data_IF_078252656304
#
_entry.id   IF_078252656304
#
_cell.length_a   1.000
_cell.length_b   1.000
_cell.length_c   1.000
_cell.angle_alpha   90.00
_cell.angle_beta   90.00
_cell.angle_gamma   90.00
#
_symmetry.space_group_name_H-M   'P 1'
#
loop_
_entity.id
_entity.type
_entity.pdbx_description
1 polymer ?
#
# COMPACT_ATOMS: atom_id res chain seq x y z
N UNK A 1 21.87 -26.42 -5.79
CA UNK A 1 21.97 -27.15 -6.90
C UNK A 1 21.46 -25.30 -7.58
N UNK A 2 21.75 -25.04 -8.88
CA UNK A 2 21.18 -23.91 -9.30
C UNK A 2 20.34 -23.97 -9.99
N UNK A 3 18.93 -23.64 -9.96
CA UNK A 3 17.22 -23.16 -10.53
C UNK A 3 17.42 -23.16 -11.50
N UNK A 4 17.33 -24.52 -12.41
CA UNK A 4 17.38 -24.26 -13.88
C UNK A 4 16.39 -23.82 -14.38
N UNK A 5 16.35 -22.82 -14.93
CA UNK A 5 14.86 -21.89 -15.58
C UNK A 5 14.65 -20.56 -15.16
N UNK A 6 15.39 -19.97 -13.38
CA UNK A 6 14.89 -18.96 -13.17
C UNK A 6 16.33 -17.42 -13.69
N UNK A 7 15.52 -16.88 -14.58
CA UNK A 7 16.40 -15.28 -14.90
C UNK A 7 16.38 -14.24 -14.18
N UNK A 8 17.22 -13.57 -13.30
CA UNK A 8 16.89 -12.25 -12.99
C UNK A 8 16.67 -11.02 -13.85
N UNK A 9 15.50 -10.27 -13.51
CA UNK A 9 15.03 -9.17 -14.85
C UNK A 9 14.70 -7.88 -13.56
N UNK A 10 16.05 -6.74 -14.10
CA UNK A 10 15.08 -5.79 -13.37
C UNK A 10 16.27 -4.53 -13.66
N UNK A 11 15.55 -3.39 -13.51
CA UNK A 11 16.13 -1.80 -13.91
C UNK A 11 16.68 -1.37 -13.27
N UNK A 12 17.60 -0.27 -12.81
CA UNK A 12 18.16 0.24 -12.05
C UNK A 12 18.97 1.10 -12.54
N UNK A 13 18.76 2.12 -11.45
CA UNK A 13 19.68 4.03 -11.70
C UNK A 13 20.07 4.12 -10.61
N UNK A 14 21.71 4.48 -10.41
CA UNK A 14 22.21 5.03 -8.92
C UNK A 14 22.02 3.95 -8.11
N UNK A 15 22.09 2.80 -7.81
CA UNK A 15 22.04 1.76 -6.34
C UNK A 15 23.17 1.38 -5.95
N UNK A 16 24.54 2.12 -6.46
CA UNK A 16 25.63 1.27 -5.82
C UNK A 16 25.88 0.89 -3.91
N UNK A 17 25.13 1.92 -3.39
CA UNK A 17 25.03 1.44 -1.90
C UNK A 17 24.26 0.48 -1.32
N UNK A 18 23.15 -0.19 -2.47
CA UNK A 18 22.48 -1.25 -1.96
C UNK A 18 22.24 -2.45 -2.93
N UNK A 19 22.93 -2.17 -4.02
CA UNK A 19 22.57 -3.77 -5.10
C UNK A 19 23.13 -4.93 -4.73
N UNK A 20 24.52 -4.56 -4.31
CA UNK A 20 24.75 -6.21 -3.72
C UNK A 20 24.41 -6.79 -2.75
N UNK A 21 23.72 -6.00 -1.85
CA UNK A 21 22.61 -6.80 -0.45
C UNK A 21 21.49 -7.54 -1.50
N UNK A 22 20.82 -7.02 -2.84
CA UNK A 22 19.83 -7.71 -3.39
C UNK A 22 20.75 -8.82 -4.11
N UNK A 23 21.67 -8.60 -4.92
CA UNK A 23 22.51 -9.09 -5.88
C UNK A 23 22.82 -10.78 -4.98
N UNK A 24 23.40 -10.75 -3.47
CA UNK A 24 23.44 -11.40 -2.70
C UNK A 24 22.65 -12.37 -1.99
N UNK A 25 21.44 -11.98 -1.95
CA UNK A 25 20.27 -12.57 -1.77
C UNK A 25 19.22 -13.72 -2.94
N UNK A 26 19.74 -12.68 -3.98
CA UNK A 26 19.02 -13.50 -5.67
C UNK A 26 19.94 -14.62 -6.08
N UNK A 27 21.53 -14.65 -6.14
CA UNK A 27 22.33 -15.34 -6.53
C UNK A 27 22.57 -17.16 -6.53
N UNK A 28 21.93 -17.33 -5.42
CA UNK A 28 21.48 -18.99 -5.34
C UNK A 28 20.54 -19.63 -6.14
N UNK A 29 19.70 -18.30 -6.32
CA UNK A 29 18.45 -18.73 -7.02
C UNK A 29 18.01 -18.69 -8.36
N UNK A 30 19.18 -17.83 -9.43
CA UNK A 30 19.14 -17.81 -10.37
C UNK A 30 19.72 -18.32 -10.93
N UNK A 31 20.11 -19.02 -12.53
CA UNK A 31 21.07 -19.54 -14.00
C UNK A 31 21.52 -18.62 -14.31
N UNK A 32 20.62 -17.22 -14.92
CA UNK A 32 20.96 -16.25 -16.00
C UNK A 32 20.07 -14.89 -15.04
N UNK A 33 20.98 -14.02 -15.81
CA UNK A 33 20.33 -12.28 -15.49
C UNK A 33 20.40 -11.47 -16.73
N UNK A 34 19.27 -10.33 -16.83
CA UNK A 34 19.25 -9.41 -17.64
C UNK A 34 19.14 -7.97 -17.05
N UNK A 35 19.82 -7.04 -17.20
CA UNK A 35 19.71 -5.61 -16.84
C UNK A 35 19.87 -4.78 -17.21
N UNK A 36 18.87 -3.76 -17.26
CA UNK A 36 18.72 -2.53 -18.08
C UNK A 36 18.99 -1.21 -17.14
N UNK A 37 20.56 -0.72 -16.95
CA UNK A 37 20.53 0.56 -16.51
C UNK A 37 20.05 1.60 -17.55
N UNK A 38 19.64 2.96 -16.32
CA UNK A 38 18.68 3.15 -16.96
C UNK A 38 19.71 4.95 -16.93
N UNK A 39 20.79 5.04 -16.57
CA UNK A 39 21.65 5.90 -16.53
C UNK A 39 22.22 6.41 -15.17
N UNK A 40 22.87 5.39 -14.67
CA UNK A 40 23.75 5.19 -13.75
C UNK A 40 25.07 6.64 -13.58
N UNK A 41 25.39 6.77 -12.77
CA UNK A 41 26.61 8.13 -12.49
C UNK A 41 27.67 7.37 -11.34
N UNK A 42 27.43 6.87 -10.62
CA UNK A 42 27.58 6.11 -9.50
C UNK A 42 28.31 4.52 -10.10
N UNK A 43 28.94 3.77 -8.54
CA UNK A 43 29.26 2.18 -8.95
C UNK A 43 28.76 1.29 -9.14
N UNK A 44 27.22 1.63 -9.59
CA UNK A 44 26.40 0.52 -9.85
C UNK A 44 26.45 -0.30 -10.64
N UNK A 45 27.21 -0.22 -11.74
CA UNK A 45 27.51 -0.83 -13.25
C UNK A 45 28.27 -2.09 -12.90
N UNK A 46 29.04 -1.44 -12.02
CA UNK A 46 30.87 -2.07 -11.81
C UNK A 46 30.56 -3.23 -10.79
N UNK A 47 29.46 -2.60 -9.77
CA UNK A 47 29.45 -3.90 -9.21
C UNK A 47 28.40 -4.96 -9.09
N UNK A 48 27.46 -4.95 -10.10
CA UNK A 48 26.65 -5.54 -10.88
C UNK A 48 27.75 -6.57 -11.84
N UNK A 49 28.19 -6.04 -12.78
CA UNK A 49 29.08 -6.58 -13.28
C UNK A 49 29.99 -8.01 -12.41
N UNK A 50 30.73 -7.01 -11.75
CA UNK A 50 31.19 -7.96 -10.59
C UNK A 50 30.74 -9.39 -10.03
N UNK A 51 29.82 -9.10 -9.65
CA UNK A 51 29.49 -9.93 -8.74
C UNK A 51 28.16 -10.87 -9.49
N UNK A 52 27.96 -10.59 -10.55
CA UNK A 52 27.11 -11.21 -11.91
C UNK A 52 27.80 -12.17 -12.63
N UNK A 53 29.39 -11.81 -12.41
CA UNK A 53 30.41 -12.27 -13.42
C UNK A 53 30.34 -13.96 -13.66
N UNK A 54 30.10 -14.70 -12.67
CA UNK A 54 29.80 -16.43 -12.82
C UNK A 54 28.64 -16.98 -13.43
N UNK A 55 27.97 -15.55 -14.15
CA UNK A 55 26.91 -15.99 -14.55
C UNK A 55 26.28 -15.78 -15.81
N UNK A 56 25.80 -16.51 -16.08
CA UNK A 56 25.27 -15.97 -18.30
C UNK A 56 24.00 -14.58 -18.10
N UNK A 57 24.93 -13.62 -18.26
CA UNK A 57 24.01 -12.46 -18.65
C UNK A 57 24.10 -11.30 -19.31
N UNK A 58 23.70 -10.29 -19.07
CA UNK A 58 24.15 -9.32 -20.20
C UNK A 58 23.41 -7.61 -19.48
N UNK A 59 24.49 -6.85 -19.71
CA UNK A 59 23.34 -5.38 -18.99
C UNK A 59 23.38 -4.52 -19.97
N UNK A 60 22.35 -3.65 -20.31
CA UNK A 60 22.14 -2.91 -21.06
C UNK A 60 22.23 -1.33 -20.96
N UNK A 61 22.19 -0.98 -21.21
CA UNK A 61 21.88 1.15 -21.03
C UNK A 61 20.87 0.98 -22.00
N UNK A 62 19.88 1.95 -21.38
CA UNK A 62 18.62 2.46 -22.13
C UNK A 62 18.49 3.76 -21.63
N UNK A 63 17.68 4.69 -22.61
CA UNK A 63 17.50 5.79 -21.65
C UNK A 63 16.29 6.22 -20.83
N UNK A 64 16.41 6.48 -19.72
CA UNK A 64 15.02 6.72 -18.79
C UNK A 64 13.93 7.73 -19.53
N UNK A 65 12.58 6.73 -19.52
CA UNK A 65 11.67 7.58 -20.44
C UNK A 65 10.70 7.72 -18.77
N UNK A 66 10.05 6.80 -18.76
CA UNK A 66 8.94 6.48 -17.76
C UNK A 66 9.23 4.96 -16.62
N UNK A 67 8.85 4.29 -15.43
CA UNK A 67 8.76 3.38 -15.30
C UNK A 67 8.23 1.84 -16.24
N UNK A 68 6.94 2.07 -16.54
CA UNK A 68 6.18 1.71 -17.31
C UNK A 68 7.12 1.03 -18.53
N UNK A 69 7.30 2.31 -19.68
CA UNK A 69 8.33 1.63 -20.55
C UNK A 69 9.42 1.14 -20.57
N UNK A 70 10.70 1.54 -19.60
CA UNK A 70 11.67 1.05 -19.46
C UNK A 70 10.94 -0.68 -18.90
N UNK A 71 10.39 -0.86 -17.84
CA UNK A 71 10.19 -2.56 -17.12
C UNK A 71 9.65 -2.86 -18.38
N UNK A 72 8.72 -2.74 -19.42
CA UNK A 72 8.49 -3.03 -20.17
C UNK A 72 9.40 -3.65 -21.38
N UNK A 73 10.42 -2.23 -22.17
CA UNK A 73 11.56 -2.72 -22.18
C UNK A 73 12.56 -4.18 -22.08
N UNK A 74 12.67 -3.93 -20.80
CA UNK A 74 12.85 -5.08 -19.52
C UNK A 74 13.03 -6.13 -20.25
N UNK A 75 11.05 -6.84 -19.28
CA UNK A 75 10.45 -7.49 -19.56
C UNK A 75 10.48 -8.23 -21.24
N UNK A 76 10.12 -7.31 -22.40
CA UNK A 76 10.45 -7.87 -23.58
C UNK A 76 11.97 -8.66 -24.52
N UNK A 77 12.84 -7.77 -23.45
CA UNK A 77 14.29 -8.20 -23.74
C UNK A 77 14.33 -9.47 -22.77
N UNK A 78 14.50 -9.35 -21.98
CA UNK A 78 14.41 -10.90 -20.52
C UNK A 78 13.70 -12.14 -20.84
N UNK A 79 12.59 -11.88 -21.55
CA UNK A 79 11.61 -13.08 -21.56
C UNK A 79 12.32 -14.15 -22.38
N UNK A 80 13.32 -13.91 -23.40
CA UNK A 80 13.64 -14.58 -24.42
C UNK A 80 14.75 -15.78 -23.90
N UNK A 81 14.34 -16.97 -24.13
CA UNK A 81 14.88 -18.41 -23.86
C UNK A 81 15.39 -18.32 -22.45
N UNK A 82 14.07 -17.64 -21.05
CA UNK A 82 14.17 -17.46 -20.01
C UNK A 82 12.67 -18.82 -19.53
N UNK A 83 12.59 -19.54 -18.73
CA UNK A 83 11.67 -20.01 -18.47
C UNK A 83 10.60 -19.61 -17.42
N UNK A 84 11.47 -18.62 -16.29
CA UNK A 84 10.97 -18.00 -15.15
C UNK A 84 11.61 -16.69 -15.55
N UNK A 85 10.81 -15.41 -15.56
CA UNK A 85 11.75 -14.06 -15.07
C UNK A 85 11.63 -13.63 -13.30
N UNK A 86 12.28 -13.99 -12.76
CA UNK A 86 12.18 -13.03 -11.60
C UNK A 86 12.25 -11.06 -11.59
N UNK A 87 11.41 -10.69 -11.20
CA UNK A 87 11.17 -9.74 -11.53
C UNK A 87 11.70 -9.10 -10.07
N UNK A 88 12.70 -8.17 -9.95
CA UNK A 88 13.28 -7.45 -8.83
C UNK A 88 13.42 -5.82 -9.01
N UNK A 89 13.16 -5.09 -7.77
CA UNK A 89 14.10 -3.86 -7.36
C UNK A 89 15.11 -4.04 -6.29
N UNK A 90 16.29 -2.61 -6.81
CA UNK A 90 17.44 -2.59 -6.12
C UNK A 90 17.22 -3.31 -4.57
N UNK A 91 16.01 -2.25 -4.06
CA UNK A 91 15.80 -2.11 -2.56
C UNK A 91 15.03 -3.98 -2.02
N UNK A 92 14.96 -4.34 -3.18
CA UNK A 92 14.54 -6.15 -2.43
C UNK A 92 15.43 -6.96 -2.28
N UNK A 93 14.97 -7.88 -0.92
CA UNK A 93 16.07 -9.15 -0.99
C UNK A 93 14.87 -9.95 -1.03
N UNK A 94 15.40 -11.66 -1.96
CA UNK A 94 14.83 -12.63 -1.58
C UNK A 94 15.47 -13.75 -0.14
N UNK A 95 13.85 -14.65 -0.30
CA UNK A 95 14.33 -15.59 0.89
C UNK A 95 13.76 -16.90 0.09
N UNK A 96 14.16 -17.82 -0.26
CA UNK A 96 13.72 -18.97 -0.94
C UNK A 96 13.80 -20.33 -0.42
N UNK A 97 12.77 -21.21 -0.38
CA UNK A 97 13.05 -22.74 -0.01
C UNK A 97 14.20 -23.38 -0.77
N UNK A 98 14.69 -24.34 -0.52
CA UNK A 98 15.91 -25.10 -1.12
C UNK A 98 15.53 -25.68 -2.37
N UNK A 99 14.25 -26.38 -2.31
CA UNK A 99 13.86 -26.85 -3.70
C UNK A 99 12.77 -25.65 -4.50
N UNK A 100 13.06 -24.35 -4.68
CA UNK A 100 12.42 -23.57 -5.37
C UNK A 100 12.33 -24.31 -6.56
N UNK A 101 13.16 -24.70 -7.11
CA UNK A 101 13.00 -25.04 -8.75
C UNK A 101 12.16 -26.51 -9.17
N UNK A 102 12.01 -26.97 -8.00
CA UNK A 102 11.41 -28.21 -8.16
C UNK A 102 9.68 -27.64 -7.62
N UNK A 103 9.44 -27.08 -6.88
CA UNK A 103 8.19 -25.96 -6.91
C UNK A 103 7.63 -25.42 -7.83
N UNK A 104 8.65 -24.68 -8.72
CA UNK A 104 8.72 -23.76 -10.08
C UNK A 104 7.97 -24.68 -10.95
N UNK A 105 8.81 -25.86 -10.98
CA UNK A 105 8.19 -27.08 -11.89
C UNK A 105 6.68 -27.57 -12.04
N UNK A 106 5.88 -27.66 -10.90
CA UNK A 106 5.08 -27.64 -10.52
C UNK A 106 4.21 -26.70 -10.61
N UNK A 107 4.30 -25.40 -11.01
CA UNK A 107 3.48 -24.65 -11.06
C UNK A 107 2.95 -24.26 -12.40
N UNK A 108 1.60 -25.07 -12.60
CA UNK A 108 0.90 -24.30 -13.99
C UNK A 108 0.59 -23.51 -14.67
N UNK A 109 0.46 -22.33 -13.79
CA UNK A 109 0.17 -21.04 -14.45
C UNK A 109 1.48 -20.02 -15.12
N UNK A 110 0.60 -19.33 -15.51
CA UNK A 110 1.91 -18.29 -16.26
C UNK A 110 2.40 -17.02 -15.19
N UNK A 111 1.68 -16.59 -14.15
CA UNK A 111 2.42 -15.95 -13.40
C UNK A 111 1.99 -16.26 -12.04
N UNK A 112 3.18 -16.03 -11.47
CA UNK A 112 3.08 -16.63 -9.17
C UNK A 112 3.14 -15.58 -8.60
N UNK A 113 2.01 -15.31 -7.77
CA UNK A 113 2.05 -14.27 -6.90
C UNK A 113 3.06 -14.80 -5.65
N UNK A 114 3.60 -13.68 -5.73
CA UNK A 114 4.89 -14.04 -4.64
C UNK A 114 4.59 -13.08 -3.40
N UNK A 115 4.74 -13.63 -2.27
CA UNK A 115 4.82 -12.77 -1.01
C UNK A 115 5.60 -11.50 -0.78
N UNK A 116 5.47 -10.43 -0.26
CA UNK A 116 5.76 -9.39 -0.02
C UNK A 116 5.71 -9.05 1.14
N UNK A 117 7.14 -8.70 1.96
CA UNK A 117 6.95 -7.70 3.64
C UNK A 117 7.87 -6.96 2.99
N UNK A 118 7.90 -6.08 4.67
CA UNK A 118 8.75 -5.47 4.80
C UNK A 118 7.45 -4.10 5.37
N UNK A 119 6.48 -3.93 5.94
CA UNK A 119 5.52 -3.29 6.36
C UNK A 119 4.47 -3.25 6.00
N UNK A 120 3.81 -3.37 4.81
CA UNK A 120 2.31 -3.64 4.33
C UNK A 120 3.05 -5.17 3.53
N UNK A 121 2.31 -6.35 3.77
CA UNK A 121 1.78 -7.39 3.82
C UNK A 121 1.00 -7.68 1.95
N UNK A 122 1.62 -7.99 0.60
CA UNK A 122 0.69 -7.81 -0.08
C UNK A 122 1.65 -8.95 -1.25
N UNK A 123 0.75 -9.92 -2.43
CA UNK A 123 1.22 -10.62 -3.49
C UNK A 123 0.98 -10.02 -4.60
N UNK A 124 2.03 -10.06 -5.51
CA UNK A 124 2.37 -9.14 -6.90
C UNK A 124 3.40 -10.67 -7.69
N UNK A 125 3.19 -10.51 -9.15
CA UNK A 125 3.35 -11.48 -10.17
C UNK A 125 4.87 -11.10 -10.47
N UNK A 126 5.92 -11.66 -9.36
CA UNK A 126 7.46 -11.06 -9.54
C UNK A 126 7.76 -12.60 -9.97
N UNK A 127 7.49 -13.36 -10.13
CA UNK A 127 8.01 -14.73 -10.83
C UNK A 127 6.69 -14.91 -12.09
N UNK A 128 7.32 -14.53 -13.34
CA UNK A 128 6.51 -14.67 -14.91
C UNK A 128 7.28 -15.60 -15.77
N UNK A 129 6.17 -16.52 -16.25
CA UNK A 129 7.06 -17.29 -17.67
C UNK A 129 7.66 -16.38 -18.88
N UNK A 130 8.36 -16.71 -18.81
CA UNK A 130 9.52 -16.15 -20.15
C UNK A 130 8.49 -17.02 -21.24
N UNK A 131 8.91 -16.47 -22.42
CA UNK A 131 7.94 -16.86 -23.95
C UNK A 131 7.15 -15.87 -23.83
N UNK A 132 6.07 -14.85 -22.75
CA UNK A 132 5.39 -14.12 -22.93
C UNK A 132 5.24 -13.12 -23.54
N UNK A 133 4.22 -12.59 -23.67
CA UNK A 133 4.07 -11.10 -24.45
C UNK A 133 3.56 -10.41 -22.89
N UNK A 134 4.50 -10.20 -22.29
CA UNK A 134 4.66 -9.23 -21.19
C UNK A 134 4.95 -7.63 -21.01
N UNK A 135 3.89 -7.02 -20.65
CA UNK A 135 4.22 -5.32 -20.49
C UNK A 135 3.94 -4.99 -19.38
N UNK A 136 4.37 -3.23 -19.04
CA UNK A 136 3.73 -2.95 -18.02
C UNK A 136 3.14 -1.58 -18.81
N UNK A 137 1.62 -1.94 -17.76
CA UNK A 137 0.63 -0.72 -17.92
C UNK A 137 0.74 0.64 -17.12
N UNK A 138 0.93 1.74 -17.55
CA UNK A 138 0.86 3.14 -17.14
C UNK A 138 2.24 3.65 -16.40
N UNK A 139 2.74 5.07 -16.88
CA UNK A 139 3.93 5.45 -16.70
C UNK A 139 4.55 5.39 -15.44
N UNK A 140 3.78 5.32 -14.04
CA UNK A 140 4.27 5.13 -12.74
C UNK A 140 2.84 4.67 -12.07
N UNK A 141 3.30 3.65 -10.93
CA UNK A 141 1.68 2.84 -10.35
C UNK A 141 1.86 2.30 -11.11
N UNK A 142 2.89 1.81 -12.17
CA UNK A 142 2.68 0.36 -13.41
C UNK A 142 2.22 -1.09 -12.60
N UNK A 143 1.48 -1.65 -13.99
CA UNK A 143 1.08 -3.06 -12.99
C UNK A 143 1.93 -3.66 -14.23
N UNK A 144 2.57 -4.97 -13.86
CA UNK A 144 2.76 -6.05 -15.22
C UNK A 144 1.28 -6.61 -15.66
N UNK A 145 0.78 -6.37 -17.00
CA UNK A 145 0.16 -7.21 -17.75
C UNK A 145 0.32 -8.18 -19.18
N UNK A 146 -0.40 -8.95 -19.66
CA UNK A 146 -0.29 -9.50 -21.18
C UNK A 146 -1.12 -9.06 -22.19
N UNK A 147 -0.52 -9.00 -23.68
CA UNK A 147 -1.32 -8.89 -24.28
C UNK A 147 -2.01 -10.39 -24.71
N UNK A 148 -1.80 -11.28 -24.13
CA UNK A 148 -2.56 -12.47 -23.98
C UNK A 148 -3.09 -12.99 -22.64
N UNK A 149 -4.44 -13.64 -22.30
CA UNK A 149 -4.97 -14.24 -21.57
C UNK A 149 -3.97 -15.09 -20.35
N UNK A 150 -3.82 -14.79 -19.44
CA UNK A 150 -2.60 -15.33 -18.66
C UNK A 150 -3.68 -16.13 -17.05
N UNK A 151 -2.41 -16.71 -16.65
CA UNK A 151 -3.64 -17.61 -15.22
C UNK A 151 -2.57 -17.00 -14.71
N UNK A 152 -3.28 -16.89 -12.77
CA UNK A 152 -2.37 -16.68 -11.66
C UNK A 152 -2.48 -18.09 -10.93
N UNK A 153 -0.91 -18.15 -9.82
CA UNK A 153 -1.67 -18.58 -8.82
C UNK A 153 -0.81 -18.38 -7.58
N UNK A 154 -0.92 -18.97 -6.49
CA UNK A 154 -0.12 -17.81 -5.16
C UNK A 154 1.12 -18.99 -5.50
N UNK A 155 2.17 -18.23 -4.71
CA UNK A 155 3.34 -19.27 -4.48
C UNK A 155 4.07 -18.82 -3.31
N UNK A 156 4.52 -19.97 -2.65
CA UNK A 156 5.08 -19.34 -1.00
C UNK A 156 6.21 -19.97 -1.08
N UNK A 157 6.78 -20.72 -2.40
CA UNK A 157 8.38 -21.38 -1.82
C UNK A 157 9.77 -20.30 -2.31
N UNK A 158 9.17 -18.54 -2.29
CA UNK A 158 9.87 -17.63 -2.39
C UNK A 158 8.90 -16.48 -1.80
N UNK A 159 9.45 -15.56 -0.81
CA UNK A 159 9.31 -14.39 -0.28
C UNK A 159 9.87 -13.10 -0.49
N UNK A 160 9.43 -11.80 -0.76
CA UNK A 160 10.29 -11.13 -1.29
C UNK A 160 10.45 -9.96 -0.08
N UNK A 161 11.22 -9.49 0.67
CA UNK A 161 11.25 -8.46 1.50
C UNK A 161 11.63 -6.87 0.84
N UNK A 162 10.46 -5.97 0.63
CA UNK A 162 11.22 -4.55 0.22
C UNK A 162 11.52 -3.59 1.70
N UNK A 163 12.83 -3.42 1.58
CA UNK A 163 13.32 -2.34 2.65
C UNK A 163 13.15 -1.03 2.39
N UNK A 164 12.59 -0.58 1.11
CA UNK A 164 12.04 0.99 0.79
C UNK A 164 13.24 2.26 1.37
N UNK A 165 14.54 1.71 1.03
CA UNK A 165 15.50 2.48 1.35
C UNK A 165 16.25 3.06 0.03
N UNK A 166 15.79 3.13 -0.77
CA UNK A 166 15.74 3.95 -1.95
C UNK A 166 15.39 5.35 -2.24
N UNK A 167 16.16 6.32 -3.10
CA UNK A 167 16.33 7.49 -3.21
C UNK A 167 14.80 8.44 -2.69
N UNK A 168 15.49 9.88 -2.17
CA UNK A 168 14.16 10.95 -1.90
C UNK A 168 12.71 10.77 -2.31
N UNK A 169 11.79 10.74 -1.07
CA UNK A 169 11.25 11.22 -1.26
C UNK A 169 10.24 12.03 -1.95
N UNK A 170 10.34 13.65 -1.62
CA UNK A 170 10.28 15.06 -2.34
C UNK A 170 10.24 15.02 -3.90
N UNK A 171 11.14 14.79 -4.80
CA UNK A 171 11.73 14.34 -5.70
C UNK A 171 10.57 13.25 -6.64
N UNK A 172 10.36 12.37 -6.03
CA UNK A 172 9.43 11.02 -6.80
C UNK A 172 8.03 11.79 -6.13
N UNK A 173 7.49 12.41 -5.89
CA UNK A 173 6.01 13.01 -5.67
C UNK A 173 5.72 13.97 -6.87
N UNK A 174 6.80 15.06 -7.20
CA UNK A 174 6.87 15.77 -8.50
C UNK A 174 7.14 14.99 -9.57
N UNK A 175 7.77 14.28 -9.77
CA UNK A 175 7.84 13.39 -11.10
C UNK A 175 6.39 12.40 -11.29
N UNK A 176 6.05 11.85 -10.01
CA UNK A 176 4.71 10.92 -10.51
C UNK A 176 3.48 11.96 -10.36
N UNK A 177 3.31 12.76 -10.25
CA UNK A 177 2.28 14.09 -10.64
C UNK A 177 2.50 14.13 -12.02
N UNK A 178 3.72 14.42 -12.57
CA UNK A 178 4.29 14.72 -14.21
C UNK A 178 3.81 13.39 -15.07
N UNK A 179 3.97 12.26 -14.83
CA UNK A 179 3.52 10.89 -15.27
C UNK A 179 2.50 10.61 -15.62
N UNK A 180 1.82 10.72 -14.35
CA UNK A 180 0.16 10.91 -13.90
C UNK A 180 -0.68 11.76 -14.91
N UNK A 181 -0.16 13.24 -14.68
CA UNK A 181 -0.75 14.04 -15.79
C UNK A 181 -1.25 13.65 -17.21
N UNK A 182 0.36 13.37 -17.37
CA UNK A 182 0.65 12.71 -19.07
C UNK A 182 -0.49 11.23 -19.37
N UNK A 183 -0.83 10.49 -18.39
CA UNK A 183 -1.72 9.23 -18.45
C UNK A 183 -2.86 9.77 -18.57
N UNK A 184 -3.37 10.69 -18.03
CA UNK A 184 -4.46 11.44 -18.09
C UNK A 184 -4.69 12.32 -18.97
N UNK A 185 -3.95 13.21 -19.90
CA UNK A 185 -3.72 13.35 -21.09
C UNK A 185 -4.28 12.79 -22.24
N UNK A 186 -3.07 11.48 -22.24
CA UNK A 186 -3.87 10.28 -23.55
C UNK A 186 -5.14 9.64 -22.98
N UNK A 187 -5.22 9.38 -21.61
CA UNK A 187 -6.69 8.36 -21.34
C UNK A 187 -7.05 9.35 -20.05
N UNK A 188 -7.89 10.56 -20.69
CA UNK A 188 -9.26 11.11 -19.25
C UNK A 188 -9.72 10.53 -18.24
N UNK A 189 -10.02 9.05 -18.70
CA UNK A 189 -11.27 8.25 -18.42
C UNK A 189 -10.70 7.05 -17.45
N UNK A 190 -9.46 6.89 -17.21
CA UNK A 190 -8.68 5.72 -16.59
C UNK A 190 -9.06 6.42 -14.99
N UNK A 191 -9.81 5.13 -14.62
CA UNK A 191 -10.20 6.00 -13.19
C UNK A 191 -8.46 5.58 -12.28
N UNK A 192 -8.05 4.22 -12.24
CA UNK A 192 -7.02 4.47 -12.06
C UNK A 192 -5.88 5.45 -12.05
N UNK A 193 -5.58 5.81 -13.10
CA UNK A 193 -4.96 7.57 -13.32
C UNK A 193 -4.99 8.47 -12.15
N UNK A 194 -6.72 8.17 -12.18
CA UNK A 194 -7.17 9.81 -11.57
C UNK A 194 -7.32 9.09 -9.78
N UNK A 195 -7.50 7.87 -9.62
CA UNK A 195 -6.87 7.45 -8.18
C UNK A 195 -5.40 7.49 -7.67
N UNK A 196 -4.68 7.22 -8.22
CA UNK A 196 -2.88 7.65 -8.22
C UNK A 196 -3.21 9.00 -8.00
N UNK A 197 -3.45 9.62 -9.14
CA UNK A 197 -3.49 11.15 -9.11
C UNK A 197 -3.99 12.19 -7.68
N UNK A 198 -4.58 11.91 -7.51
CA UNK A 198 -5.37 11.96 -5.92
C UNK A 198 -4.70 11.73 -4.90
N UNK A 199 -3.98 10.54 -4.52
CA UNK A 199 -3.27 9.98 -3.76
C UNK A 199 -2.14 10.73 -4.17
N UNK A 200 -1.33 10.83 -4.93
CA UNK A 200 -0.15 11.55 -4.49
C UNK A 200 -0.12 13.45 -4.46
N UNK A 201 -1.40 13.69 -5.05
CA UNK A 201 -1.32 15.04 -4.83
C UNK A 201 -2.11 15.58 -3.45
N UNK A 202 -2.55 14.09 -2.62
CA UNK A 202 -2.68 14.64 -0.75
C UNK A 202 -1.36 14.01 -0.37
N UNK A 203 -0.74 13.33 -0.34
CA UNK A 203 0.83 13.15 -0.09
C UNK A 203 2.17 13.87 0.08
N UNK A 204 1.62 14.91 -1.76
CA UNK A 204 2.24 16.52 -1.71
C UNK A 204 1.35 17.59 -0.97
N UNK A 205 0.50 17.50 0.07
CA UNK A 205 0.12 18.32 0.81
C UNK A 205 -0.56 19.47 -0.17
N UNK A 206 -1.54 18.81 -1.74
CA UNK A 206 -1.94 19.70 -2.49
C UNK A 206 -3.48 19.46 -2.34
N UNK A 207 -4.20 19.57 -0.93
CA UNK A 207 -5.18 19.36 -0.77
C UNK A 207 -6.42 19.78 -1.61
N UNK A 208 -6.16 21.05 -2.19
CA UNK A 208 -7.75 21.29 -2.70
C UNK A 208 -7.47 20.15 -4.06
N UNK A 209 -6.53 19.92 -5.01
CA UNK A 209 -6.59 18.93 -5.87
C UNK A 209 -6.82 17.34 -5.81
N UNK A 210 -6.25 17.10 -4.56
CA UNK A 210 -6.59 15.96 -3.84
C UNK A 210 -8.19 15.70 -4.06
N UNK A 211 -8.65 16.93 -3.25
CA UNK A 211 -10.26 16.87 -2.61
C UNK A 211 -10.61 16.93 -4.64
N UNK A 212 -10.34 17.57 -4.96
CA UNK A 212 -11.23 17.68 -6.64
C UNK A 212 -10.94 15.95 -7.45
N UNK A 213 -9.56 15.48 -7.42
CA UNK A 213 -9.36 14.47 -7.92
C UNK A 213 -10.30 13.11 -7.35
N UNK A 214 -9.94 13.31 -5.97
CA UNK A 214 -10.92 11.92 -5.09
C UNK A 214 -12.24 12.26 -5.39
N UNK A 215 -13.03 13.76 -5.61
CA UNK A 215 -14.47 13.36 -6.14
C UNK A 215 -14.60 12.76 -7.29
N UNK A 216 -13.90 13.52 -8.09
CA UNK A 216 -13.87 12.84 -9.82
C UNK A 216 -13.69 11.68 -9.55
N UNK A 217 -12.77 10.52 -8.97
CA UNK A 217 -12.56 9.20 -8.74
C UNK A 217 -13.70 8.55 -8.50
N UNK A 218 -14.62 8.85 -7.37
CA UNK A 218 -15.92 8.68 -6.61
C UNK A 218 -16.63 8.53 -8.08
N UNK A 219 -17.07 9.23 -8.70
CA UNK A 219 -18.06 9.72 -9.35
C UNK A 219 -17.70 8.56 -10.62
N UNK A 220 -16.54 8.43 -10.98
CA UNK A 220 -16.58 7.05 -12.14
C UNK A 220 -16.83 5.60 -12.07
N UNK A 221 -17.71 5.92 -10.25
CA UNK A 221 -17.56 3.94 -10.22
C UNK A 221 -16.91 2.88 -10.23
N UNK A 222 -17.06 2.31 -10.75
CA UNK A 222 -16.68 1.11 -10.58
C UNK A 222 -16.05 -0.08 -9.82
N UNK A 223 -14.60 -0.52 -9.10
CA UNK A 223 -14.62 -1.23 -8.02
C UNK A 223 -14.68 -0.20 -6.57
N UNK A 224 -16.00 -1.32 -6.34
CA UNK A 224 -16.35 -0.01 -5.07
C UNK A 224 -15.90 0.04 -3.54
N UNK A 225 -13.84 -0.79 -3.70
CA UNK A 225 -13.21 -0.52 -2.70
C UNK A 225 -12.79 1.25 -2.82
N UNK A 226 -11.63 1.20 -3.98
CA UNK A 226 -11.64 2.72 -4.43
C UNK A 226 -12.97 4.13 -4.31
N UNK A 227 -14.19 3.28 -5.24
CA UNK A 227 -15.31 4.44 -4.78
C UNK A 227 -15.20 5.05 -3.16
N UNK A 228 -15.38 4.16 -2.46
CA UNK A 228 -15.36 4.10 -0.84
C UNK A 228 -13.99 5.24 0.11
N UNK A 229 -13.13 4.38 -0.67
CA UNK A 229 -11.31 5.40 0.05
C UNK A 229 -11.33 6.51 -0.72
N UNK A 230 -12.06 6.80 -2.16
CA UNK A 230 -11.75 8.48 -2.22
C UNK A 230 -12.94 8.96 -1.61
N UNK A 231 -14.01 8.92 -1.56
CA UNK A 231 -14.80 9.29 -0.57
C UNK A 231 -14.55 9.80 0.44
N UNK A 232 -13.77 8.84 1.34
CA UNK A 232 -13.36 8.60 2.23
C UNK A 232 -12.04 9.66 2.77
N UNK A 233 -11.50 9.34 1.98
CA UNK A 233 -9.87 10.19 1.50
C UNK A 233 -10.84 11.85 1.73
N UNK A 234 -11.41 12.30 0.43
CA UNK A 234 -11.98 13.14 0.51
C UNK A 234 -12.43 14.45 1.69
N UNK A 235 -13.25 13.23 2.27
CA UNK A 235 -13.61 13.55 3.77
C UNK A 235 -12.73 13.84 4.82
N UNK A 236 -11.77 12.94 4.47
CA UNK A 236 -10.86 13.63 5.67
C UNK A 236 -9.62 14.52 5.51
N UNK A 237 -9.54 15.36 4.45
CA UNK A 237 -8.86 16.48 3.83
C UNK A 237 -10.59 17.46 4.11
N UNK A 238 -11.35 17.49 3.67
CA UNK A 238 -12.17 18.26 4.13
C UNK A 238 -12.43 18.44 5.34
N UNK A 239 -12.35 17.54 6.36
CA UNK A 239 -11.89 17.32 8.06
C UNK A 239 -10.73 18.49 8.30
N UNK A 240 -9.61 18.09 7.80
CA UNK A 240 -8.03 18.77 7.92
C UNK A 240 -8.30 20.49 7.52
N UNK A 241 -8.87 20.73 6.64
CA UNK A 241 -9.43 22.24 5.95
C UNK A 241 -10.63 22.68 6.85
N UNK A 242 -10.52 21.91 7.74
CA UNK A 242 -12.05 22.47 8.70
C UNK A 242 -13.20 23.49 7.91
N UNK A 243 -13.87 22.47 6.71
CA UNK A 243 -15.09 22.43 6.07
C UNK A 243 -16.27 22.13 6.91
N UNK A 244 -16.71 22.78 7.32
CA UNK A 244 -18.39 22.70 7.21
C UNK A 244 -19.30 21.22 6.59
N UNK A 245 -18.70 21.08 5.73
CA UNK A 245 -19.65 20.20 5.20
C UNK A 245 -18.97 18.56 5.42
N UNK A 246 -17.52 18.63 6.24
CA UNK A 246 -16.96 17.08 6.49
C UNK A 246 -17.90 15.62 6.96
N UNK A 247 -18.71 16.44 7.82
CA UNK A 247 -19.57 15.71 8.73
C UNK A 247 -20.46 14.51 7.41
N UNK A 248 -21.15 15.61 6.81
CA UNK A 248 -22.04 15.43 5.61
C UNK A 248 -20.90 13.98 4.47
N UNK A 249 -19.92 15.01 4.46
CA UNK A 249 -18.70 13.81 3.39
C UNK A 249 -18.08 12.65 4.25
N UNK A 250 -18.36 12.31 5.76
CA UNK A 250 -17.99 11.21 6.12
C UNK A 250 -19.44 10.32 5.79
N UNK A 251 -20.89 10.56 6.15
CA UNK A 251 -21.71 10.05 5.94
C UNK A 251 -21.92 9.71 4.17
N UNK A 252 -21.46 10.47 3.14
CA UNK A 252 -21.66 9.94 2.04
C UNK A 252 -20.71 8.94 1.72
N UNK A 253 -19.15 8.59 2.34
CA UNK A 253 -18.53 7.57 2.63
C UNK A 253 -18.87 6.46 3.28
N UNK A 254 -19.76 6.84 3.97
CA UNK A 254 -20.38 5.70 4.77
C UNK A 254 -21.64 4.83 4.00
N UNK A 255 -22.62 5.65 3.64
CA UNK A 255 -23.79 5.28 2.51
C UNK A 255 -22.87 4.61 1.69
N UNK A 256 -21.93 4.56 0.70
CA UNK A 256 -20.98 3.91 -0.45
C UNK A 256 -20.48 2.65 0.10
N UNK A 257 -19.89 2.44 1.34
CA UNK A 257 -19.80 1.18 2.24
C UNK A 257 -20.08 0.79 3.49
N UNK A 258 -21.33 0.69 4.31
CA UNK A 258 -21.81 0.47 5.19
C UNK A 258 -21.26 -0.21 6.30
N UNK A 259 -20.47 -1.34 5.60
CA UNK A 259 -19.86 -1.95 6.29
C UNK A 259 -18.09 -1.65 6.91
N UNK A 260 -17.80 -0.43 6.50
CA UNK A 260 -16.56 0.16 6.70
C UNK A 260 -17.19 1.32 7.79
N UNK A 261 -16.15 1.06 8.94
CA UNK A 261 -16.37 1.84 10.28
C UNK A 261 -15.72 2.88 10.42
N UNK A 262 -14.48 3.50 9.13
CA UNK A 262 -13.81 4.62 9.63
C UNK A 262 -14.60 5.94 9.37
N UNK A 263 -15.37 5.58 8.86
CA UNK A 263 -16.34 7.73 8.64
C UNK A 263 -16.98 7.39 10.35
N UNK A 264 -17.71 6.13 10.37
CA UNK A 264 -18.43 6.29 11.46
C UNK A 264 -17.73 7.02 12.77
N UNK A 265 -16.17 6.04 13.10
CA UNK A 265 -15.74 6.18 14.41
C UNK A 265 -14.83 7.87 13.97
N UNK A 266 -14.35 8.49 12.88
CA UNK A 266 -14.33 9.62 12.35
C UNK A 266 -15.46 10.79 12.74
N UNK A 267 -16.51 10.35 12.60
CA UNK A 267 -17.80 11.12 13.38
C UNK A 267 -17.66 10.79 14.66
N UNK A 268 -17.88 10.27 15.09
CA UNK A 268 -17.84 9.78 17.01
C UNK A 268 -16.60 10.85 17.26
N UNK A 269 -15.63 9.94 17.08
CA UNK A 269 -13.99 11.38 17.53
C UNK A 269 -14.63 13.29 17.39
N UNK A 270 -14.95 13.16 15.93
CA UNK A 270 -15.55 14.50 15.97
C UNK A 270 -16.43 15.45 16.76
N UNK A 271 -17.61 14.80 17.03
CA UNK A 271 -18.49 14.89 18.20
C UNK A 271 -18.20 14.49 19.61
N UNK A 272 -17.15 13.95 19.70
CA UNK A 272 -16.52 14.35 20.97
C UNK A 272 -15.68 15.01 21.19
N UNK A 273 -15.02 15.64 20.27
CA UNK A 273 -13.91 17.32 20.47
C UNK A 273 -15.14 18.27 20.68
N UNK A 274 -16.61 18.42 19.92
CA UNK A 274 -17.21 19.27 20.13
C UNK A 274 -17.84 19.32 21.24
N UNK A 275 -17.50 18.01 22.19
CA UNK A 275 -18.71 18.00 23.42
C UNK A 275 -20.13 17.35 23.16
N UNK A 276 -20.32 16.62 21.88
CA UNK A 276 -21.79 16.92 21.70
C UNK A 276 -21.61 15.38 22.34
N UNK A 277 -21.80 14.93 23.60
CA UNK A 277 -21.80 13.28 23.87
C UNK A 277 -22.88 12.26 23.00
N UNK A 278 -23.92 13.25 23.19
CA UNK A 278 -25.15 12.28 22.47
C UNK A 278 -24.77 12.12 20.64
N UNK A 279 -24.54 12.51 20.13
CA UNK A 279 -24.11 12.28 18.75
C UNK A 279 -22.99 11.12 19.00
N UNK A 280 -21.80 11.66 19.45
CA UNK A 280 -19.88 10.97 19.80
C UNK A 280 -21.06 9.61 19.73
N UNK A 281 -21.90 9.31 21.13
CA UNK A 281 -22.31 8.36 21.47
C UNK A 281 -23.01 7.05 20.35
N UNK A 282 -24.38 8.08 19.25
CA UNK A 282 -24.59 7.18 18.11
C UNK A 282 -23.62 6.26 17.52
N UNK A 283 -22.64 7.34 16.74
CA UNK A 283 -21.70 7.09 15.81
C UNK A 283 -21.17 5.79 16.37
N UNK A 284 -20.23 6.28 17.78
CA UNK A 284 -19.33 5.54 18.25
C UNK A 284 -19.95 3.96 18.86
N UNK A 285 -21.42 4.23 18.85
CA UNK A 285 -21.88 2.42 19.07
C UNK A 285 -22.27 1.69 17.74
N UNK A 286 -22.67 2.44 16.62
CA UNK A 286 -22.51 1.84 15.41
C UNK A 286 -21.27 1.71 14.92
N UNK A 287 -20.06 2.15 15.15
CA UNK A 287 -18.42 1.73 14.37
C UNK A 287 -18.49 0.89 15.51
N UNK A 288 -18.57 0.60 16.64
CA UNK A 288 -18.00 -0.67 17.47
C UNK A 288 -18.99 -1.58 17.19
N UNK A 289 -20.07 -1.91 16.84
CA UNK A 289 -21.10 -2.76 15.90
C UNK A 289 -20.28 -3.33 14.58
N UNK A 290 -19.46 -2.94 14.15
CA UNK A 290 -19.19 -3.70 13.09
C UNK A 290 -18.20 -4.30 12.89
N UNK A 291 -17.93 -5.28 12.56
CA UNK A 291 -16.35 -6.63 12.51
C UNK A 291 -15.56 -6.04 11.81
N UNK A 292 -14.42 -6.41 11.31
CA UNK A 292 -13.28 -6.25 10.26
C UNK A 292 -13.42 -6.47 8.96
N UNK A 293 -13.86 -5.68 8.38
CA UNK A 293 -13.98 -6.25 6.89
C UNK A 293 -13.25 -7.27 5.55
N UNK A 294 -14.07 -7.68 5.02
CA UNK A 294 -13.42 -8.74 4.17
C UNK A 294 -12.33 -7.58 3.19
N UNK A 295 -12.45 -6.71 3.21
CA UNK A 295 -12.31 -5.95 2.06
C UNK A 295 -10.30 -5.69 2.06
N UNK A 296 -9.74 -5.99 0.88
CA UNK A 296 -8.35 -5.65 0.63
C UNK A 296 -7.80 -4.40 0.63
N UNK A 297 -8.78 -3.12 0.06
CA UNK A 297 -7.96 -1.73 -0.01
C UNK A 297 -7.79 -1.31 1.41
N UNK A 298 -6.72 -0.50 1.95
CA UNK A 298 -6.51 0.15 2.85
C UNK A 298 -7.51 -0.03 4.21
N UNK A 299 -7.63 -1.08 4.42
CA UNK A 299 -8.36 -1.26 6.19
C UNK A 299 -7.19 -0.55 7.09
N UNK A 300 -7.87 0.55 8.08
CA UNK A 300 -7.45 0.68 8.92
C UNK A 300 -7.80 0.12 10.18
N UNK A 301 -6.92 -1.24 10.18
CA UNK A 301 -7.70 -2.06 11.19
C UNK A 301 -7.60 -1.93 13.16
N UNK A 302 -6.53 -0.71 13.03
CA UNK A 302 -6.65 -0.24 14.93
C UNK A 302 -7.97 0.19 15.21
N UNK A 303 -9.14 1.04 13.97
CA UNK A 303 -9.88 1.08 14.10
C UNK A 303 -11.31 0.48 14.82
N UNK A 304 -10.77 -1.38 13.87
CA UNK A 304 -11.98 -2.49 14.28
C UNK A 304 -11.56 -2.62 15.67
N UNK A 305 -9.87 -3.07 15.90
CA UNK A 305 -9.24 -3.75 17.22
C UNK A 305 -9.27 -2.86 18.54
N UNK A 306 -9.41 -1.66 18.34
CA UNK A 306 -9.84 -0.76 19.40
C UNK A 306 -10.38 0.27 19.31
N UNK A 307 -10.25 1.28 18.57
CA UNK A 307 -10.88 2.81 18.29
C UNK A 307 -12.18 3.34 18.00
N UNK A 308 -12.74 2.19 17.52
CA UNK A 308 -14.20 2.27 17.77
C UNK A 308 -15.10 2.21 18.95
N UNK A 309 -14.31 1.09 19.73
CA UNK A 309 -14.80 0.85 21.16
C UNK A 309 -14.38 1.96 22.31
N UNK A 310 -12.81 2.32 21.91
CA UNK A 310 -12.53 3.68 22.96
C UNK A 310 -13.31 4.53 22.53
N UNK A 311 -13.74 5.25 21.33
CA UNK A 311 -14.81 6.06 21.47
C UNK A 311 -16.01 5.97 22.12
N UNK A 312 -16.65 4.67 22.12
CA UNK A 312 -17.48 4.25 22.66
C UNK A 312 -17.61 4.09 23.87
N UNK A 313 -16.54 3.54 24.53
CA UNK A 313 -16.08 4.15 25.89
C UNK A 313 -16.06 5.55 26.92
N UNK A 314 -15.60 6.40 26.41
CA UNK A 314 -15.68 7.65 26.24
C UNK A 314 -17.33 8.17 26.18
N UNK A 315 -17.89 8.09 25.32
CA UNK A 315 -18.98 8.54 25.45
C UNK A 315 -19.68 7.58 26.06
N UNK A 316 -20.36 6.20 26.31
CA UNK A 316 -20.55 5.91 27.60
C UNK A 316 -20.15 6.59 28.79
N UNK A 317 -18.85 6.35 29.20
CA UNK A 317 -18.29 7.07 30.60
C UNK A 317 -19.50 8.87 30.57
N UNK A 318 -19.24 9.54 29.59
CA UNK A 318 -19.66 10.83 29.68
C UNK A 318 -21.21 11.36 30.00
N UNK A 319 -21.89 9.73 29.36
CA UNK A 319 -23.71 9.74 29.71
C UNK A 319 -23.89 8.91 30.88
N UNK A 320 -23.06 8.36 31.90
CA UNK A 320 -22.84 7.81 32.65
C UNK A 320 -23.57 6.30 32.63
N UNK A 321 -23.25 5.67 31.96
CA UNK A 321 -22.98 4.12 31.25
C UNK A 321 -22.20 3.73 31.74
N UNK A 322 -21.54 3.68 32.92
CA UNK A 322 -20.34 3.41 33.66
C UNK A 322 -20.03 1.89 33.43
N UNK A 323 -21.00 1.22 33.79
CA UNK A 323 -20.34 0.16 33.44
C UNK A 323 -19.68 -1.07 31.96
N UNK A 324 -20.66 -0.37 30.88
CA UNK A 324 -20.03 -0.31 30.04
C UNK A 324 -18.86 0.36 29.46
N UNK A 325 -18.71 1.64 29.87
CA UNK A 325 -17.48 2.10 29.91
C UNK A 325 -16.02 1.19 30.45
N UNK A 326 -16.56 1.06 31.89
CA UNK A 326 -15.56 0.14 32.40
C UNK A 326 -15.41 -1.36 31.97
N UNK A 327 -16.18 -1.95 31.06
CA UNK A 327 -16.31 -3.28 30.42
C UNK A 327 -15.31 -2.60 28.86
N UNK A 328 -15.87 -2.28 28.56
CA UNK A 328 -15.12 -1.40 27.63
C UNK A 328 -13.30 -1.32 27.61
N UNK A 329 -13.22 -0.55 28.53
CA UNK A 329 -11.82 0.21 29.02
C UNK A 329 -10.98 -0.92 29.27
N UNK A 330 -11.70 -2.27 30.37
CA UNK A 330 -10.72 -3.47 30.60
C UNK A 330 -10.55 -3.92 29.47
N UNK A 331 -11.16 -4.38 28.28
CA UNK A 331 -10.93 -5.31 27.10
C UNK A 331 -9.94 -4.56 26.13
N UNK A 332 -9.94 -2.97 26.17
CA UNK A 332 -8.96 -2.50 25.58
C UNK A 332 -8.01 -2.40 26.07
N UNK A 333 -7.49 -2.61 27.44
CA UNK A 333 -6.33 -2.02 28.49
C UNK A 333 -5.68 -3.49 28.36
N UNK A 334 -5.95 -4.87 27.99
CA UNK A 334 -5.76 -6.20 27.33
C UNK A 334 -5.24 -6.26 26.05
N UNK A 335 -5.50 -5.09 25.53
CA UNK A 335 -4.46 -5.35 24.62
C UNK A 335 -3.15 -4.60 24.54
N UNK A 336 -2.23 -4.76 23.59
CA UNK A 336 -0.83 -4.69 23.14
C UNK A 336 -1.11 -3.89 22.62
N UNK A 337 0.14 -3.05 22.15
CA UNK A 337 0.32 -2.12 21.07
C UNK A 337 -0.69 -0.78 21.29
N UNK A 338 -1.80 -0.22 22.36
CA UNK A 338 -2.57 0.49 22.71
C UNK A 338 -1.91 2.18 22.98
N UNK A 339 -1.65 3.41 22.37
CA UNK A 339 -0.59 4.01 22.86
C UNK A 339 -0.63 4.71 24.28
N UNK A 340 0.24 5.18 24.70
CA UNK A 340 0.34 5.35 26.23
C UNK A 340 -1.05 6.75 26.80
N UNK A 341 -1.29 7.09 25.67
CA UNK A 341 -2.57 9.10 25.46
C UNK A 341 -3.41 7.73 25.79
N UNK A 342 -4.08 7.02 25.39
CA UNK A 342 -5.59 6.01 25.32
C UNK A 342 -5.52 5.46 26.46
N UNK A 343 -4.00 4.50 26.60
CA UNK A 343 -4.11 3.83 28.20
C UNK A 343 -4.27 4.75 29.21
N UNK A 344 -4.20 5.98 29.68
CA UNK A 344 -4.05 6.91 30.43
C UNK A 344 -5.13 7.37 30.54
N UNK A 345 -6.24 7.54 29.73
CA UNK A 345 -7.71 8.11 29.73
C UNK A 345 -8.60 6.90 30.43
N UNK A 346 -8.52 5.61 29.47
CA UNK A 346 -8.93 4.45 29.60
C UNK A 346 -8.95 4.04 31.47
N UNK A 347 -7.70 4.37 31.51
CA UNK A 347 -7.87 3.79 33.38
C UNK A 347 -7.95 5.11 34.31
N UNK A 348 -8.28 6.36 33.87
CA UNK A 348 -9.10 7.01 34.37
C UNK A 348 -11.26 6.77 34.33
N UNK A 349 -11.03 6.10 33.04
CA UNK A 349 -12.63 5.39 32.62
C UNK A 349 -13.07 4.56 33.63
N UNK A 350 -12.07 3.29 34.10
CA UNK A 350 -11.73 2.49 34.46
C UNK A 350 -12.44 2.39 36.11
N UNK A 351 -11.70 3.91 36.54
CA UNK A 351 -11.57 4.06 38.15
C UNK A 351 -12.35 5.10 38.54
N UNK A 352 -12.78 5.95 37.54
CA UNK A 352 -13.73 7.00 37.91
C UNK A 352 -15.48 6.84 38.29
N UNK A 353 -16.14 7.36 39.18
CA UNK A 353 -17.25 7.80 39.33
C UNK A 353 -18.12 8.81 38.85
N UNK A 354 -17.24 9.76 38.11
CA UNK A 354 -17.60 10.61 37.13
C UNK A 354 -17.28 11.05 35.97
N UNK A 355 -17.60 11.59 35.33
CA UNK A 355 -17.07 12.49 33.78
C UNK A 355 -15.99 13.23 34.15
N UNK A 356 -14.72 13.33 32.98
CA UNK A 356 -14.11 14.19 33.46
C UNK A 356 -12.91 14.90 32.31
N UNK A 357 -12.28 15.41 31.77
CA UNK A 357 -11.65 16.17 30.57
C UNK A 357 -11.15 15.47 29.27
N UNK A 358 -11.57 15.68 28.44
CA UNK A 358 -11.64 14.87 26.78
C UNK A 358 -10.29 14.38 26.69
N UNK A 359 -9.66 13.78 26.19
CA UNK A 359 -8.39 13.28 25.56
C UNK A 359 -8.12 14.40 24.03
N UNK A 360 -7.26 15.35 24.06
CA UNK A 360 -6.82 16.34 23.05
C UNK A 360 -6.25 15.47 21.82
N UNK A 361 -6.37 16.51 20.84
CA UNK A 361 -6.15 15.76 19.28
C UNK A 361 -4.67 15.10 19.43
N UNK A 362 -4.05 14.72 18.98
CA UNK A 362 -2.67 14.01 18.26
C UNK A 362 -2.83 15.19 16.42
N UNK A 363 -1.77 15.74 16.24
CA UNK A 363 -2.18 15.79 15.17
C UNK A 363 -1.60 14.96 14.26
N UNK A 364 -2.54 15.00 13.20
CA UNK A 364 -1.98 13.72 12.52
C UNK A 364 -0.39 13.69 12.06
N UNK A 365 0.18 12.23 12.07
CA UNK A 365 1.13 12.02 11.86
C UNK A 365 1.39 12.37 10.19
N UNK A 366 1.91 13.24 9.45
CA UNK A 366 2.15 13.46 8.42
C UNK A 366 2.70 12.47 7.61
#
# INVERSE_FOLDING_TARGET
MTASGVRLAMIVRNEEAIIERLITSVLPHIDSWRIIDTGSTDGTVARIEAALAGLPGELRVSEWVDFGHNRSELVAWATVGAEWLLLLDADMTIDADDDLGEQLAAVTADAALVPVGGGVSYRMPYLVRGGRPWHYAGRTHEYLTSSEPYTTTWFDGLRITHIADGSSHRVKLERDVELLGLDLLDNPDSARTVFYLAQTYRDAGEHQLALEHYQRRAAMGGWEEEVFWSLYQAALIEEKTASPTAGDAFIRAWDARPERAEPLYRLARRHRLLRQHHAAWLYASAAAALEHPADSLFVEAEIYRWGAAFERADAAWRLGHLDLARTEADRILALDGIPDEYRTHLAKIRHAVAPGDSLPTRAARD
#
